data_IF_637495314856
#
_entry.id   IF_637495314856
#
_cell.length_a   1.000
_cell.length_b   1.000
_cell.length_c   1.000
_cell.angle_alpha   90.00
_cell.angle_beta   90.00
_cell.angle_gamma   90.00
#
_symmetry.space_group_name_H-M   'P 1'
#
loop_
_entity.id
_entity.type
_entity.pdbx_description
1 polymer ?
#
# COMPACT_ATOMS: atom_id res chain seq x y z
N UNK A 1 3.51 -9.37 10.01
CA UNK A 1 2.41 -10.47 9.65
C UNK A 1 2.14 -11.33 8.45
N UNK A 2 0.81 -11.73 7.88
CA UNK A 2 0.34 -12.76 7.04
C UNK A 2 -0.65 -12.41 6.18
N UNK A 3 -1.27 -10.99 6.73
CA UNK A 3 -2.72 -10.66 5.94
C UNK A 3 -2.11 -9.47 4.60
N UNK A 4 -1.75 -8.72 5.25
CA UNK A 4 -1.23 -7.21 4.71
C UNK A 4 0.47 -6.79 4.31
N UNK A 5 1.11 -6.55 3.36
CA UNK A 5 2.24 -5.73 3.38
C UNK A 5 2.27 -4.63 2.91
N UNK A 6 3.23 -3.50 3.51
CA UNK A 6 3.35 -2.67 3.12
C UNK A 6 4.51 -1.74 2.77
N UNK A 7 4.60 -1.99 1.37
CA UNK A 7 6.33 -1.82 0.74
C UNK A 7 6.28 -0.46 0.79
N UNK A 8 7.02 0.37 1.81
CA UNK A 8 7.11 1.38 1.57
C UNK A 8 8.51 2.01 0.93
N UNK A 9 8.42 3.15 0.09
CA UNK A 9 9.42 4.07 -0.18
C UNK A 9 9.24 5.25 0.40
N UNK A 10 10.52 5.76 0.61
CA UNK A 10 10.58 7.29 1.26
C UNK A 10 10.20 7.59 2.40
N UNK A 11 9.79 8.34 2.65
CA UNK A 11 9.62 9.27 4.42
C UNK A 11 8.33 8.47 4.89
N UNK A 12 7.75 8.04 4.07
CA UNK A 12 6.49 7.46 5.01
C UNK A 12 6.53 6.14 5.93
N UNK A 13 7.87 5.76 6.00
CA UNK A 13 7.73 4.36 7.07
C UNK A 13 7.47 4.56 8.29
N UNK A 14 7.45 5.98 9.06
CA UNK A 14 6.71 5.82 10.28
C UNK A 14 5.18 6.04 10.44
N UNK A 15 5.05 6.41 9.08
CA UNK A 15 2.98 6.40 9.21
C UNK A 15 2.92 5.03 8.69
N UNK A 16 3.57 4.06 7.87
CA UNK A 16 3.62 2.65 8.17
C UNK A 16 3.24 2.22 9.56
N UNK A 17 4.08 2.16 10.20
CA UNK A 17 4.53 1.82 11.99
C UNK A 17 3.36 1.84 12.22
N UNK A 18 2.71 3.52 12.43
CA UNK A 18 1.00 3.64 13.07
C UNK A 18 0.14 3.26 12.45
N UNK A 19 -0.03 3.20 11.21
CA UNK A 19 -1.15 2.82 10.13
C UNK A 19 -1.47 1.30 10.87
N UNK A 20 0.03 0.60 10.69
CA UNK A 20 0.58 -1.26 11.10
C UNK A 20 -0.26 -1.49 12.68
N UNK A 21 -0.21 -0.43 13.30
CA UNK A 21 -0.22 -0.22 15.24
C UNK A 21 -2.08 -0.46 15.33
N UNK A 22 -2.48 0.57 14.21
CA UNK A 22 -3.88 0.75 14.09
C UNK A 22 -4.82 -0.56 13.63
N UNK A 23 -4.03 -1.09 13.10
CA UNK A 23 -4.53 -2.40 12.00
C UNK A 23 -4.70 -3.68 12.96
N UNK A 24 -3.32 -3.62 13.71
CA UNK A 24 -3.06 -4.60 14.71
C UNK A 24 -4.14 -4.90 15.28
N UNK A 25 -5.07 -3.57 16.22
CA UNK A 25 -5.88 -3.14 17.51
C UNK A 25 -7.04 -3.90 16.26
N UNK A 26 -7.37 -3.85 15.32
CA UNK A 26 -8.40 -4.50 14.28
C UNK A 26 -8.29 -5.93 14.47
N UNK A 27 -7.12 -6.34 14.66
CA UNK A 27 -6.70 -7.86 14.04
C UNK A 27 -6.49 -8.51 13.32
N UNK A 28 -5.94 -7.10 12.21
CA UNK A 28 -5.03 -7.42 11.11
C UNK A 28 -3.37 -7.54 10.88
N UNK A 29 -3.05 -8.85 10.98
CA UNK A 29 -1.56 -8.68 10.93
C UNK A 29 -0.96 -8.22 9.48
N UNK A 30 -0.22 -7.23 9.78
CA UNK A 30 0.72 -6.77 8.95
C UNK A 30 2.08 -6.37 8.89
N UNK A 31 2.71 -6.88 7.66
CA UNK A 31 4.27 -6.93 7.63
C UNK A 31 4.43 -5.28 6.95
N UNK A 32 5.72 -4.50 7.41
CA UNK A 32 6.44 -3.51 6.83
C UNK A 32 7.34 -3.27 6.37
N UNK A 33 7.65 -3.34 5.03
CA UNK A 33 8.92 -3.73 3.89
C UNK A 33 9.34 -1.99 3.50
N UNK A 34 10.51 -1.63 4.38
CA UNK A 34 11.07 -0.39 3.88
C UNK A 34 12.05 -0.91 2.28
N UNK A 35 11.76 -0.48 1.33
CA UNK A 35 12.17 -0.84 -0.09
C UNK A 35 13.30 0.21 -0.07
N UNK A 36 14.20 1.30 0.09
CA UNK A 36 15.03 1.71 0.30
C UNK A 36 15.77 2.48 -1.26
N UNK A 37 15.20 1.30 -1.97
CA UNK A 37 15.49 1.37 -4.07
C UNK A 37 14.29 1.69 -4.53
N UNK A 38 13.95 2.39 -5.77
CA UNK A 38 12.77 2.26 -6.13
C UNK A 38 13.50 1.59 -7.60
N UNK A 39 14.85 0.73 -7.84
CA UNK A 39 15.30 0.69 -8.64
C UNK A 39 17.55 0.27 -8.23
N UNK A 40 18.16 -0.73 -8.21
CA UNK A 40 16.88 -2.04 -8.77
C UNK A 40 15.92 -2.20 -7.71
N UNK A 41 14.94 -3.46 -7.84
CA UNK A 41 13.96 -3.50 -6.72
C UNK A 41 14.48 -4.58 -6.69
N UNK A 42 14.54 -4.81 -5.31
CA UNK A 42 14.42 -6.47 -4.52
C UNK A 42 13.39 -7.08 -5.38
N UNK A 43 13.29 -7.77 -6.13
CA UNK A 43 12.92 -8.52 -6.99
C UNK A 43 12.15 -9.97 -6.03
N UNK A 44 13.16 -10.62 -5.34
CA UNK A 44 12.83 -11.94 -4.39
C UNK A 44 12.25 -11.38 -2.76
N UNK A 45 12.36 -10.11 -2.59
CA UNK A 45 11.72 -9.93 -1.60
C UNK A 45 9.98 -9.77 -1.95
N UNK A 46 10.14 -8.87 -3.28
CA UNK A 46 8.47 -8.03 -3.25
C UNK A 46 7.50 -9.47 -3.81
N UNK A 47 8.26 -10.30 -4.73
CA UNK A 47 7.36 -11.51 -4.91
C UNK A 47 7.27 -12.41 -3.89
N UNK A 48 8.10 -13.35 -2.88
CA UNK A 48 7.74 -13.47 -1.55
C UNK A 48 6.89 -12.86 -0.87
N UNK A 49 7.01 -11.31 -0.60
CA UNK A 49 6.26 -10.94 -0.04
C UNK A 49 4.18 -11.04 -0.51
N UNK A 50 4.43 -10.82 -2.42
CA UNK A 50 2.87 -10.96 -2.87
C UNK A 50 2.34 -12.18 -2.39
N UNK A 51 3.29 -13.66 -2.63
CA UNK A 51 2.97 -14.60 -2.34
C UNK A 51 2.64 -15.14 -0.84
N UNK A 52 2.46 -14.20 0.06
CA UNK A 52 2.53 -14.56 1.21
C UNK A 52 1.66 -13.54 2.14
N UNK A 53 0.75 -12.85 1.32
CA UNK A 53 -0.09 -11.83 2.05
C UNK A 53 -0.99 -11.77 0.82
N UNK A 54 -2.30 -11.85 1.51
CA UNK A 54 -3.83 -11.57 0.90
C UNK A 54 -3.50 -9.85 -0.03
N UNK A 55 -2.90 -8.99 1.00
CA UNK A 55 -2.89 -7.50 0.42
C UNK A 55 -1.66 -7.05 0.50
N UNK A 56 -0.93 -6.29 -0.43
CA UNK A 56 0.24 -5.68 -1.07
C UNK A 56 -0.12 -4.30 -1.06
N UNK A 57 0.39 -3.29 -0.36
CA UNK A 57 0.21 -2.05 -0.85
C UNK A 57 1.76 -1.18 -0.85
N UNK A 58 1.86 -0.62 -2.04
CA UNK A 58 3.02 0.30 -2.09
C UNK A 58 2.44 1.55 -1.43
N UNK A 59 3.47 2.21 -0.67
CA UNK A 59 3.37 3.86 -0.59
C UNK A 59 4.73 4.43 -0.66
N UNK A 60 4.47 5.55 -1.46
CA UNK A 60 5.57 5.99 -1.96
C UNK A 60 4.75 8.12 -2.54
N UNK A 61 5.92 8.88 -2.21
CA UNK A 61 5.71 10.38 -2.17
C UNK A 61 6.11 10.49 -3.51
N UNK A 62 6.25 9.69 -4.74
CA UNK A 62 5.94 9.60 -5.76
C UNK A 62 4.62 10.22 -6.85
N UNK A 63 4.76 10.37 -8.11
CA UNK A 63 3.35 10.27 -8.51
C UNK A 63 3.35 9.22 -9.41
N UNK A 64 2.15 8.94 -10.39
CA UNK A 64 2.35 8.20 -11.34
C UNK A 64 3.01 7.51 -12.17
N UNK A 65 2.91 6.32 -12.25
CA UNK A 65 4.52 6.16 -13.01
C UNK A 65 5.75 6.18 -12.60
N UNK A 66 5.58 6.08 -11.01
CA UNK A 66 7.09 5.72 -10.19
C UNK A 66 6.81 4.48 -9.09
N UNK A 67 7.16 4.33 -8.43
CA UNK A 67 8.10 2.71 -7.56
C UNK A 67 6.47 1.97 -7.36
N UNK A 68 5.27 2.31 -7.42
CA UNK A 68 4.56 1.40 -7.85
C UNK A 68 3.90 0.83 -8.92
N UNK A 69 4.12 1.97 -9.54
CA UNK A 69 3.88 1.25 -11.24
C UNK A 69 5.08 0.29 -11.39
N UNK A 70 6.22 0.34 -11.20
CA UNK A 70 7.12 -0.81 -11.48
C UNK A 70 6.99 -1.87 -10.58
N UNK A 71 6.71 -1.96 -9.14
CA UNK A 71 6.24 -2.94 -8.64
C UNK A 71 5.51 -3.99 -8.95
N UNK A 72 3.78 -2.72 -9.93
CA UNK A 72 2.67 -3.41 -10.38
C UNK A 72 3.00 -4.45 -11.63
N UNK A 73 4.21 -3.83 -12.67
CA UNK A 73 4.59 -4.36 -13.73
C UNK A 73 5.28 -5.57 -13.39
N UNK A 74 6.43 -5.82 -12.32
CA UNK A 74 6.86 -7.08 -11.82
C UNK A 74 5.98 -7.85 -11.30
N UNK A 75 5.15 -7.40 -10.99
CA UNK A 75 3.83 -8.90 -10.20
C UNK A 75 3.06 -9.33 -11.10
N UNK A 76 2.81 -8.09 -12.51
CA UNK A 76 2.15 -8.82 -13.49
C UNK A 76 2.72 -9.58 -14.15
N UNK A 77 4.00 -9.65 -14.73
CA UNK A 77 4.61 -10.22 -14.93
C UNK A 77 5.21 -11.51 -14.81
N UNK A 78 5.10 -12.13 -14.06
CA UNK A 78 5.47 -13.25 -13.11
C UNK A 78 3.99 -13.78 -12.65
N UNK A 79 3.16 -13.00 -13.18
CA UNK A 79 1.37 -13.50 -12.96
C UNK A 79 1.02 -14.06 -11.39
N UNK A 80 1.40 -13.28 -10.98
CA UNK A 80 0.69 -12.88 -8.99
C UNK A 80 -0.33 -12.16 -9.60
N UNK A 81 -1.13 -11.60 -10.21
CA UNK A 81 -2.37 -11.08 -10.16
C UNK A 81 -3.41 -12.27 -10.36
N UNK A 82 -2.99 -13.22 -10.87
CA UNK A 82 -3.77 -14.25 -11.27
C UNK A 82 -3.94 -15.13 -10.60
N UNK A 83 -3.51 -15.11 -9.40
CA UNK A 83 -3.21 -15.85 -7.64
C UNK A 83 -4.63 -15.10 -7.20
N UNK A 84 -4.99 -13.90 -7.24
CA UNK A 84 -5.98 -13.50 -6.54
C UNK A 84 -5.37 -12.50 -5.52
N UNK A 85 -4.09 -11.96 -5.79
CA UNK A 85 -3.51 -10.91 -4.61
C UNK A 85 -4.26 -9.53 -5.06
N UNK A 86 -4.79 -8.92 -3.84
CA UNK A 86 -4.99 -7.65 -3.83
C UNK A 86 -4.26 -6.16 -3.47
N UNK A 87 -3.97 -5.76 -4.89
CA UNK A 87 -2.61 -4.79 -5.23
C UNK A 87 -3.25 -3.58 -4.61
N UNK A 88 -2.59 -2.59 -4.18
CA UNK A 88 -2.81 -1.05 -4.36
C UNK A 88 -1.59 0.12 -4.44
N UNK A 89 -1.37 1.58 -4.78
CA UNK A 89 -0.61 1.84 -4.75
C UNK A 89 -0.94 3.37 -4.06
N UNK A 90 -0.22 3.78 -3.13
CA UNK A 90 -0.90 5.17 -2.58
C UNK A 90 0.09 5.95 -3.08
N UNK A 91 0.05 7.15 -3.94
CA UNK A 91 1.10 7.94 -4.74
C UNK A 91 0.45 9.53 -4.13
N UNK A 92 1.29 10.39 -4.17
CA UNK A 92 0.95 11.74 -4.17
C UNK A 92 0.02 11.74 -5.63
N UNK A 93 -1.43 12.28 -5.13
CA UNK A 93 -2.67 12.98 -5.98
C UNK A 93 -2.27 13.69 -7.52
N UNK A 94 -2.54 13.60 -8.41
CA UNK A 94 -2.40 14.74 -9.30
C UNK A 94 -3.71 15.79 -9.14
N UNK A 95 -3.24 16.29 -8.21
CA UNK A 95 -3.76 18.08 -8.21
C UNK A 95 -2.96 18.53 -7.53
N UNK A 96 -3.00 20.14 -7.44
CA UNK A 96 -2.16 21.35 -6.64
C UNK A 96 -2.73 20.88 -5.11
N UNK A 97 -1.61 20.85 -4.17
CA UNK A 97 -1.53 20.95 -2.68
C UNK A 97 -1.32 22.21 -2.23
N UNK A 98 -1.76 23.07 -1.69
CA UNK A 98 -1.04 24.21 -1.03
C UNK A 98 -0.48 24.29 -0.05
N UNK A 99 0.51 25.39 0.23
CA UNK A 99 1.37 25.15 0.90
C UNK A 99 0.80 25.23 2.33
N UNK A 100 1.37 24.37 3.21
CA UNK A 100 0.78 24.22 4.64
C UNK A 100 1.92 23.38 5.56
N UNK A 101 1.75 23.19 6.66
CA UNK A 101 2.39 22.15 7.45
C UNK A 101 2.62 20.95 6.63
N UNK A 102 3.92 20.22 6.67
CA UNK A 102 3.54 18.89 6.23
C UNK A 102 2.59 18.07 6.37
N UNK A 103 2.28 17.55 7.50
CA UNK A 103 1.37 17.02 7.91
C UNK A 103 -0.35 17.23 7.57
N UNK A 104 -0.42 18.73 7.30
CA UNK A 104 -1.15 18.98 6.82
C UNK A 104 -1.53 18.62 4.92
N UNK A 105 -0.57 19.20 4.25
CA UNK A 105 -0.27 18.83 2.87
C UNK A 105 -0.46 17.45 2.45
N UNK A 106 -0.02 16.12 3.83
CA UNK A 106 -0.04 14.74 3.54
C UNK A 106 -1.61 14.32 3.51
N UNK A 107 -2.19 15.46 4.57
CA UNK A 107 -3.94 14.58 5.19
C UNK A 107 -4.59 15.37 3.39
N UNK A 108 -4.51 16.14 2.84
CA UNK A 108 -5.12 16.08 1.49
C UNK A 108 -4.15 15.47 0.72
N UNK A 109 -3.09 14.89 0.72
CA UNK A 109 -2.63 14.27 -0.24
C UNK A 109 -3.11 12.38 -0.17
N UNK A 110 -3.45 12.46 1.30
CA UNK A 110 -4.18 10.86 1.22
C UNK A 110 -3.27 10.13 1.95
N UNK A 111 -1.97 10.58 2.61
CA UNK A 111 -1.12 9.75 2.64
C UNK A 111 -0.38 9.54 4.25
N UNK A 112 -0.97 10.19 5.11
CA UNK A 112 -0.76 9.89 6.31
C UNK A 112 -1.26 7.95 7.05
N UNK A 113 -1.21 7.87 8.19
CA UNK A 113 -1.14 6.63 8.61
C UNK A 113 -2.76 6.02 8.60
N UNK A 114 -3.73 7.10 9.05
CA UNK A 114 -4.87 7.28 9.30
C UNK A 114 -5.54 6.67 7.76
N UNK A 115 -4.84 7.05 6.43
CA UNK A 115 -5.25 7.09 5.03
C UNK A 115 -5.05 5.44 4.78
N UNK A 116 -3.63 5.14 4.79
CA UNK A 116 -3.07 3.89 5.16
C UNK A 116 -3.96 3.00 5.62
N UNK A 117 -4.13 2.95 6.83
CA UNK A 117 -5.33 1.78 7.52
C UNK A 117 -6.74 2.21 7.15
N UNK A 118 -6.88 2.80 6.61
CA UNK A 118 -8.29 3.32 5.74
C UNK A 118 -8.05 2.45 4.81
N UNK A 119 -7.29 2.80 3.55
CA UNK A 119 -6.79 2.25 2.62
C UNK A 119 -6.93 0.58 2.58
N UNK A 120 -6.03 0.31 3.51
CA UNK A 120 -5.79 -1.51 3.95
C UNK A 120 -7.63 -1.89 4.13
N UNK A 121 -8.05 -1.36 5.12
CA UNK A 121 -9.23 -1.99 5.34
C UNK A 121 -10.18 -1.98 4.56
N UNK A 122 -10.57 -0.89 3.42
CA UNK A 122 -10.82 -1.00 2.38
C UNK A 122 -10.71 -2.05 1.39
N UNK A 123 -9.49 -2.15 0.77
CA UNK A 123 -9.07 -3.33 -0.07
C UNK A 123 -9.41 -4.61 1.21
N UNK A 124 -8.85 -4.85 2.44
CA UNK A 124 -8.92 -6.12 3.32
C UNK A 124 -10.11 -6.68 3.03
N UNK A 125 -11.56 -6.18 3.23
CA UNK A 125 -12.70 -6.62 3.82
C UNK A 125 -13.39 -6.07 2.04
N UNK A 126 -12.92 -5.75 1.06
CA UNK A 126 -13.46 -6.04 -0.28
C UNK A 126 -14.66 -7.04 -1.04
N UNK A 127 -13.96 -8.10 -0.21
CA UNK A 127 -15.18 -9.34 -0.42
C UNK A 127 -15.64 -9.28 0.54
N UNK A 128 -17.43 -9.23 0.60
CA UNK A 128 -18.46 -9.75 1.02
C UNK A 128 -19.71 -8.85 0.93
N UNK A 129 -20.08 -8.26 -0.07
CA UNK A 129 -20.96 -7.64 -0.16
C UNK A 129 -22.67 -8.43 -0.46
N UNK A 130 -23.10 -8.73 0.46
CA UNK A 130 -24.94 -8.97 0.21
C UNK A 130 -24.93 -8.35 -1.24
N UNK A 131 -25.36 -8.98 -1.88
CA UNK A 131 -26.15 -8.33 -3.28
C UNK A 131 -27.71 -8.84 -3.11
N UNK A 132 -28.08 -7.82 -2.64
CA UNK A 132 -29.58 -7.92 -2.82
C UNK A 132 -30.16 -7.93 -4.31
N UNK A 133 -30.71 -8.85 -4.79
CA UNK A 133 -31.23 -8.67 -6.02
C UNK A 133 -32.75 -8.29 -5.83
N UNK A 134 -33.52 -8.23 -6.98
CA UNK A 134 -34.74 -8.10 -7.20
C UNK A 134 -35.22 -8.89 -7.72
#
# INVERSE_FOLDING_TARGET
>A
GKQVCLLSLGTRLEECKIAASELKNKGISTTIIDARFAKPLDKQLILKSAENHEVLITIEEGSIGGFGSHVANLLAENGIFDKGLKFRSMILPDVFIDQDTPERMYDVAGLNAKHIAQKVLEVFFSKDGIRVIK
#
